data_IF_823791390740
#
_entry.id   IF_823791390740
#
_cell.length_a   1.000
_cell.length_b   1.000
_cell.length_c   1.000
_cell.angle_alpha   90.00
_cell.angle_beta   90.00
_cell.angle_gamma   90.00
#
_symmetry.space_group_name_H-M   'P 1'
#
loop_
_entity.id
_entity.type
_entity.pdbx_description
1 polymer ?
#
# COMPACT_ATOMS: atom_id res chain seq x y z
N UNK A 1 27.27 -62.86 4.42
CA UNK A 1 26.93 -62.32 6.23
C UNK A 1 27.51 -61.25 6.09
N UNK A 2 26.44 -59.91 6.24
CA UNK A 2 26.53 -58.60 6.57
C UNK A 2 25.44 -58.01 6.21
N UNK A 3 24.55 -57.75 7.10
CA UNK A 3 23.62 -56.92 6.94
C UNK A 3 23.56 -56.04 6.66
N UNK A 4 22.96 -54.82 6.05
CA UNK A 4 22.51 -53.36 5.80
C UNK A 4 21.57 -53.37 6.64
N UNK A 5 21.20 -52.29 7.46
CA UNK A 5 19.97 -51.94 7.61
C UNK A 5 19.39 -50.29 7.01
N UNK A 6 18.30 -50.79 6.66
CA UNK A 6 17.14 -49.68 6.22
C UNK A 6 17.19 -48.66 7.48
N UNK A 7 17.79 -47.67 7.32
CA UNK A 7 17.06 -46.26 7.99
C UNK A 7 16.05 -45.89 7.26
N UNK A 8 15.13 -45.92 7.79
CA UNK A 8 13.55 -44.98 7.37
C UNK A 8 13.79 -43.61 7.84
N UNK A 9 14.51 -42.64 7.41
CA UNK A 9 14.35 -41.44 7.61
C UNK A 9 13.08 -41.12 7.72
N UNK A 10 12.14 -40.59 8.61
CA UNK A 10 10.91 -39.90 8.64
C UNK A 10 11.44 -38.01 8.58
N UNK A 11 11.60 -37.79 7.16
CA UNK A 11 11.36 -36.61 6.92
C UNK A 11 10.03 -35.78 7.56
N UNK A 12 10.41 -35.46 8.84
CA UNK A 12 9.44 -34.51 9.44
C UNK A 12 9.21 -33.08 8.66
N UNK A 13 8.71 -32.65 7.72
CA UNK A 13 8.74 -31.84 6.84
C UNK A 13 7.44 -30.71 7.95
N UNK A 14 8.69 -29.44 7.99
CA UNK A 14 8.60 -28.68 9.31
C UNK A 14 7.45 -27.59 7.93
N UNK A 15 6.55 -27.83 7.63
CA UNK A 15 5.60 -26.16 7.14
C UNK A 15 6.11 -25.29 8.23
N UNK A 16 7.08 -24.41 7.78
CA UNK A 16 7.09 -23.10 8.38
C UNK A 16 5.77 -22.54 8.06
N UNK A 17 5.00 -22.33 8.85
CA UNK A 17 3.84 -21.33 8.51
C UNK A 17 4.88 -19.85 8.99
N UNK A 18 4.97 -19.28 7.51
CA UNK A 18 5.58 -17.97 8.00
C UNK A 18 4.56 -17.09 8.74
N UNK A 19 4.81 -16.38 9.80
CA UNK A 19 4.25 -15.57 10.58
C UNK A 19 3.50 -14.69 9.30
N UNK A 20 2.11 -14.45 9.37
CA UNK A 20 2.01 -13.31 8.84
C UNK A 20 1.90 -12.31 9.75
N UNK A 21 3.11 -11.37 9.46
CA UNK A 21 3.64 -10.17 9.94
C UNK A 21 2.39 -9.09 9.71
N UNK A 22 1.36 -8.83 10.19
CA UNK A 22 0.87 -7.69 10.01
C UNK A 22 0.91 -5.80 9.37
N UNK A 23 1.86 -6.64 8.34
CA UNK A 23 1.81 -5.27 7.38
C UNK A 23 0.58 -4.53 7.11
N UNK A 24 0.93 -3.16 7.61
CA UNK A 24 0.03 -2.28 7.45
C UNK A 24 -0.25 -1.72 6.13
N UNK A 25 0.32 -2.01 5.07
CA UNK A 25 -0.02 -1.95 3.60
C UNK A 25 -0.96 -3.22 3.09
N UNK A 26 -1.82 -3.33 2.09
CA UNK A 26 -2.41 -4.53 1.37
C UNK A 26 -1.11 -5.11 0.65
N UNK A 27 -1.23 -6.49 0.57
CA UNK A 27 -0.32 -7.19 -0.29
C UNK A 27 -0.73 -6.95 -1.85
N UNK A 28 0.50 -6.21 -2.61
CA UNK A 28 0.68 -6.13 -4.31
C UNK A 28 0.34 -7.30 -4.50
N UNK A 29 -0.93 -7.50 -5.42
CA UNK A 29 -1.60 -8.83 -6.26
C UNK A 29 -1.29 -8.17 -7.30
N UNK A 30 0.06 -7.28 -8.15
CA UNK A 30 -0.06 -6.80 -9.62
C UNK A 30 -0.90 -5.53 -9.71
N UNK A 31 -1.03 -4.75 -8.38
CA UNK A 31 -1.50 -3.35 -8.51
C UNK A 31 -0.23 -2.76 -8.03
N UNK A 32 -0.53 -1.33 -9.09
CA UNK A 32 1.07 -1.10 -9.21
C UNK A 32 0.64 0.82 -8.15
N UNK A 33 1.89 1.09 -7.89
CA UNK A 33 1.54 2.28 -6.86
C UNK A 33 2.23 3.58 -8.34
N UNK A 34 1.37 3.89 -8.34
CA UNK A 34 1.64 5.48 -9.47
C UNK A 34 2.84 6.14 -8.96
N UNK A 35 3.36 6.72 -8.07
CA UNK A 35 4.50 7.01 -7.47
C UNK A 35 5.88 6.40 -7.27
N UNK A 36 5.57 4.80 -7.86
CA UNK A 36 7.05 4.32 -7.74
C UNK A 36 7.31 3.61 -8.82
N UNK A 37 5.94 3.11 -9.85
CA UNK A 37 5.96 2.17 -10.89
C UNK A 37 7.17 2.89 -11.97
N UNK A 38 7.97 2.25 -12.29
CA UNK A 38 8.67 2.70 -13.39
C UNK A 38 7.90 3.03 -14.88
N UNK A 39 8.86 2.91 -15.78
CA UNK A 39 8.12 3.56 -17.00
C UNK A 39 7.87 2.73 -17.70
N UNK A 40 8.27 1.80 -18.11
CA UNK A 40 8.31 0.06 -18.72
C UNK A 40 6.77 -0.27 -18.34
N UNK A 41 6.27 -0.20 -16.61
CA UNK A 41 5.74 -0.54 -16.29
C UNK A 41 4.12 -0.14 -16.26
N UNK A 42 4.48 0.97 -16.70
CA UNK A 42 3.13 1.97 -17.04
C UNK A 42 2.95 2.36 -18.16
N UNK A 43 3.93 2.02 -19.17
CA UNK A 43 3.30 1.60 -20.76
C UNK A 43 2.77 0.45 -20.62
N UNK A 44 3.26 -0.44 -20.17
CA UNK A 44 2.53 -1.40 -20.43
C UNK A 44 0.61 -1.87 -20.35
N UNK A 45 0.39 -0.82 -19.44
CA UNK A 45 -0.56 -0.90 -18.67
C UNK A 45 -1.73 -0.08 -19.46
N UNK A 46 -3.35 -0.59 -19.02
CA UNK A 46 -4.37 -0.18 -20.46
C UNK A 46 -4.38 1.24 -20.45
N UNK A 47 -4.91 1.74 -21.59
CA UNK A 47 -4.79 2.88 -21.56
C UNK A 47 -3.85 4.14 -21.58
N UNK A 48 -2.32 3.85 -21.62
CA UNK A 48 -1.31 4.65 -21.13
C UNK A 48 -0.42 4.75 -22.55
N UNK A 49 -0.22 6.35 -22.87
CA UNK A 49 0.58 6.08 -23.89
C UNK A 49 2.28 7.25 -23.47
N UNK A 50 3.10 7.19 -23.84
CA UNK A 50 4.29 7.66 -24.04
C UNK A 50 4.12 9.27 -22.98
N UNK A 51 2.83 10.15 -23.80
CA UNK A 51 2.68 11.27 -23.61
C UNK A 51 2.20 11.33 -21.79
N UNK A 52 1.21 10.15 -21.72
CA UNK A 52 0.42 10.22 -20.04
C UNK A 52 1.47 9.82 -19.32
N UNK A 53 2.36 8.71 -19.81
CA UNK A 53 3.23 8.17 -18.80
C UNK A 53 4.25 8.98 -18.56
N UNK A 54 4.87 10.43 -19.84
CA UNK A 54 5.71 11.19 -19.26
C UNK A 54 5.12 12.00 -18.05
N UNK A 55 4.04 12.48 -18.58
CA UNK A 55 3.37 13.26 -16.98
C UNK A 55 2.96 13.09 -16.26
N UNK A 56 2.87 11.61 -16.05
CA UNK A 56 2.45 10.99 -15.04
C UNK A 56 3.78 11.21 -13.89
N UNK A 57 5.21 11.11 -14.28
CA UNK A 57 6.63 10.97 -13.70
C UNK A 57 6.66 12.18 -13.56
N UNK A 58 6.76 13.36 -14.24
CA UNK A 58 6.73 14.34 -13.95
C UNK A 58 5.66 14.76 -12.77
N UNK A 59 5.03 14.70 -12.59
CA UNK A 59 3.69 15.20 -11.74
C UNK A 59 3.98 14.38 -10.40
N UNK A 60 4.65 13.95 -10.18
CA UNK A 60 5.11 12.90 -8.99
C UNK A 60 5.79 13.71 -7.68
N UNK A 61 4.99 13.51 -6.62
CA UNK A 61 4.10 12.14 -5.93
C UNK A 61 3.38 12.86 -6.27
N UNK A 62 2.21 12.15 -6.54
CA UNK A 62 0.75 11.99 -6.20
C UNK A 62 0.00 11.98 -4.76
N UNK A 63 -0.50 12.57 -3.95
CA UNK A 63 -0.33 12.90 -2.85
C UNK A 63 -2.15 12.06 -2.18
N UNK A 64 -3.05 12.01 -2.88
CA UNK A 64 -4.25 11.81 -3.04
C UNK A 64 -5.28 11.46 -4.47
N UNK A 65 -5.64 10.14 -4.27
CA UNK A 65 -6.50 9.61 -5.35
C UNK A 65 -7.29 10.66 -6.26
N UNK A 66 -7.31 12.23 -5.90
CA UNK A 66 -8.44 13.00 -6.69
C UNK A 66 -7.62 13.28 -7.36
N UNK A 67 -6.36 13.86 -6.71
CA UNK A 67 -5.02 14.37 -8.06
C UNK A 67 -4.98 13.79 -8.80
N UNK A 68 -4.37 12.07 -8.33
CA UNK A 68 -4.15 11.29 -10.04
C UNK A 68 -5.53 11.15 -10.67
N UNK A 69 -6.79 11.42 -9.87
CA UNK A 69 -7.47 11.25 -11.51
C UNK A 69 -7.86 12.29 -12.01
N UNK A 70 -7.88 13.41 -10.98
CA UNK A 70 -7.85 15.00 -12.15
C UNK A 70 -6.80 15.25 -13.12
N UNK A 71 -5.35 14.11 -12.87
CA UNK A 71 -4.74 14.24 -13.72
C UNK A 71 -5.07 13.64 -15.35
N UNK A 72 -5.58 12.17 -14.75
CA UNK A 72 -5.36 10.82 -15.67
C UNK A 72 -6.83 10.94 -16.62
N UNK A 73 -8.11 12.00 -15.73
CA UNK A 73 -9.03 12.20 -16.54
C UNK A 73 -9.15 13.56 -17.40
N UNK A 74 -7.81 13.89 -17.32
CA UNK A 74 -7.87 14.80 -18.75
C UNK A 74 -7.80 14.66 -19.76
N UNK A 75 -7.41 12.97 -20.18
CA UNK A 75 -7.32 12.35 -21.38
C UNK A 75 -8.13 10.85 -21.21
N UNK A 76 -8.06 10.01 -19.91
CA UNK A 76 -9.12 8.88 -19.76
C UNK A 76 -10.68 9.54 -19.64
N UNK A 77 -11.59 8.70 -20.64
CA UNK A 77 -13.01 8.41 -19.78
C UNK A 77 -13.34 7.62 -18.82
N UNK A 78 -14.15 8.04 -18.04
CA UNK A 78 -14.41 7.05 -16.57
C UNK A 78 -14.46 5.74 -17.26
N UNK A 79 -14.69 5.24 -17.82
CA UNK A 79 -14.64 3.19 -18.35
C UNK A 79 -13.31 3.23 -17.91
N UNK A 80 -12.59 3.93 -19.18
CA UNK A 80 -10.81 3.77 -19.05
C UNK A 80 -9.94 4.11 -17.78
N UNK A 81 -10.44 4.48 -17.03
CA UNK A 81 -9.84 5.03 -15.62
C UNK A 81 -10.26 3.60 -14.64
N UNK A 82 -11.47 3.39 -15.21
CA UNK A 82 -12.20 2.58 -14.23
C UNK A 82 -11.20 0.53 -14.46
N UNK A 83 -10.98 0.51 -15.79
CA UNK A 83 -10.09 -0.16 -16.34
C UNK A 83 -8.52 0.09 -15.56
N UNK A 84 -8.45 1.09 -16.18
CA UNK A 84 -6.93 1.64 -14.86
C UNK A 84 -6.83 1.03 -14.17
N UNK A 85 -7.61 2.27 -12.82
CA UNK A 85 -7.32 1.74 -11.66
C UNK A 85 -7.79 0.38 -10.79
N UNK A 86 -7.77 -0.47 -11.77
CA UNK A 86 -7.64 -2.07 -11.39
C UNK A 86 -6.43 -2.40 -11.73
N UNK A 87 -5.56 -2.06 -12.18
CA UNK A 87 -3.82 -2.19 -11.97
C UNK A 87 -3.09 -1.05 -11.94
N UNK A 88 -3.38 0.09 -11.87
CA UNK A 88 -2.35 1.40 -10.78
C UNK A 88 -3.40 1.79 -10.14
N UNK A 89 -3.04 2.19 -8.68
CA UNK A 89 -3.86 2.42 -7.89
C UNK A 89 -3.31 3.43 -6.77
N UNK A 90 -3.36 4.74 -6.49
CA UNK A 90 -3.10 5.24 -4.92
C UNK A 90 -3.39 4.41 -3.79
N UNK A 91 -2.75 4.14 -3.29
CA UNK A 91 -3.21 3.27 -1.67
C UNK A 91 -3.95 4.56 -0.97
N UNK A 92 -5.22 4.04 -0.19
CA UNK A 92 -5.80 4.85 0.84
C UNK A 92 -5.58 4.51 2.31
N UNK A 93 -5.43 5.53 2.67
CA UNK A 93 -5.61 5.38 4.37
C UNK A 93 -6.72 5.32 4.59
N UNK A 94 -7.09 3.93 4.85
CA UNK A 94 -8.11 3.75 5.97
C UNK A 94 -8.85 4.80 6.75
N UNK A 95 -8.25 5.45 7.57
CA UNK A 95 -8.19 6.23 8.67
C UNK A 95 -9.26 7.50 8.07
N UNK A 96 -8.11 7.99 6.60
CA UNK A 96 -8.50 10.03 6.55
C UNK A 96 -9.36 9.89 5.27
N UNK A 97 -9.11 8.34 4.04
CA UNK A 97 -9.77 8.38 2.85
C UNK A 97 -10.96 9.23 2.77
N UNK A 98 -11.88 10.44 1.65
CA UNK A 98 -12.83 10.54 1.75
C UNK A 98 -13.50 9.24 0.67
N UNK A 99 -15.47 9.08 1.41
CA UNK A 99 -15.64 8.38 0.59
C UNK A 99 -15.67 8.36 -1.08
N UNK A 100 -15.91 9.44 -1.68
CA UNK A 100 -15.25 10.12 -3.13
C UNK A 100 -13.99 8.98 -3.26
N UNK A 101 -12.90 9.02 -2.68
CA UNK A 101 -12.08 8.33 -3.12
C UNK A 101 -11.83 7.10 -3.27
N UNK A 102 -12.87 6.41 -2.54
CA UNK A 102 -12.85 4.74 -2.20
C UNK A 102 -13.82 4.35 -3.00
N UNK A 103 -15.02 5.30 -3.51
CA UNK A 103 -15.90 4.59 -5.02
C UNK A 103 -15.22 4.80 -5.94
N UNK A 104 -13.66 5.33 -5.97
CA UNK A 104 -12.63 5.02 -7.24
C UNK A 104 -12.08 3.77 -7.23
N UNK A 105 -12.30 2.91 -6.03
CA UNK A 105 -11.98 1.49 -6.14
C UNK A 105 -13.01 0.70 -6.98
N UNK A 106 -12.37 0.05 -8.16
CA UNK A 106 -12.91 -0.42 -9.08
C UNK A 106 -14.27 -1.62 -8.38
N UNK A 107 -15.26 -1.06 -8.89
CA UNK A 107 -16.41 -2.03 -8.25
C UNK A 107 -17.53 -1.91 -6.45
N UNK A 108 -16.53 -0.88 -5.75
CA UNK A 108 -16.94 -0.44 -4.91
C UNK A 108 -18.02 0.85 -4.98
N UNK A 109 -19.21 0.57 -4.23
CA UNK A 109 -20.55 1.35 -4.12
C UNK A 109 -20.74 1.52 -3.28
N UNK A 110 -21.55 2.71 -3.15
CA UNK A 110 -21.58 3.80 -1.63
C UNK A 110 -21.42 2.81 -0.43
N UNK A 111 -22.23 1.42 -0.66
CA UNK A 111 -22.65 0.65 0.56
C UNK A 111 -21.23 0.14 0.92
N UNK A 112 -20.53 -0.01 0.17
CA UNK A 112 -18.97 -0.44 0.32
C UNK A 112 -18.30 0.38 1.04
N UNK A 113 -18.11 1.52 0.64
CA UNK A 113 -18.01 2.91 1.22
C UNK A 113 -17.59 3.45 2.29
N UNK A 114 -19.35 3.17 2.43
CA UNK A 114 -19.88 3.60 3.95
C UNK A 114 -19.54 2.22 5.16
N UNK A 115 -19.10 0.80 4.74
CA UNK A 115 -18.67 0.65 5.79
C UNK A 115 -16.87 0.89 5.79
N UNK A 116 -16.25 1.23 4.92
CA UNK A 116 -15.08 1.53 4.99
C UNK A 116 -15.26 2.68 6.38
N UNK A 117 -15.65 3.36 6.28
CA UNK A 117 -16.06 4.80 7.04
C UNK A 117 -16.86 4.08 8.45
N UNK A 118 -17.37 3.94 8.61
CA UNK A 118 -18.22 3.34 9.33
C UNK A 118 -17.01 2.38 10.71
N UNK A 119 -16.54 1.78 10.56
CA UNK A 119 -15.45 0.66 11.17
C UNK A 119 -14.27 1.86 11.34
N UNK A 120 -13.63 3.23 11.16
CA UNK A 120 -12.84 3.78 11.74
C UNK A 120 -12.66 4.52 13.19
N UNK A 121 -11.46 4.38 13.59
CA UNK A 121 -9.88 4.43 12.98
C UNK A 121 -10.14 2.82 13.07
N UNK A 122 -9.16 2.12 11.90
CA UNK A 122 -8.40 0.95 11.83
C UNK A 122 -7.17 0.67 12.80
N UNK A 123 -7.03 -0.27 13.32
CA UNK A 123 -5.75 -0.46 13.75
C UNK A 123 -4.96 -1.42 13.42
N UNK A 124 -5.63 -1.90 11.72
CA UNK A 124 -4.73 -3.01 11.35
C UNK A 124 -6.12 -3.14 10.59
N UNK A 125 -4.83 -4.20 9.35
CA UNK A 125 -5.38 -4.54 8.26
C UNK A 125 -6.33 -6.11 8.34
N UNK A 126 -5.28 -6.44 9.86
CA UNK A 126 -6.54 -7.94 10.62
C UNK A 126 -7.83 -7.10 10.53
N UNK A 127 -7.97 -6.13 11.39
CA UNK A 127 -9.45 -5.59 11.92
C UNK A 127 -10.06 -5.38 10.51
N UNK A 128 -9.37 -4.93 9.50
CA UNK A 128 -10.22 -4.57 8.06
C UNK A 128 -10.80 -6.12 7.85
N UNK A 129 -10.15 -7.03 7.60
CA UNK A 129 -10.60 -8.30 6.72
C UNK A 129 -11.65 -8.59 7.63
N UNK A 130 -11.07 -8.40 8.70
CA UNK A 130 -12.66 -9.29 9.59
C UNK A 130 -14.00 -8.21 9.80
N UNK A 131 -13.51 -6.80 9.85
CA UNK A 131 -14.56 -6.09 9.58
C UNK A 131 -15.53 -5.93 8.37
N UNK A 132 -15.14 -5.82 7.31
CA UNK A 132 -15.13 -5.84 5.67
C UNK A 132 -16.19 -7.18 5.57
N UNK A 133 -14.79 -8.01 5.86
CA UNK A 133 -15.46 -9.58 5.47
C UNK A 133 -16.97 -10.11 6.54
N UNK A 134 -17.59 -9.29 6.50
CA UNK A 134 -18.61 -9.80 6.52
C UNK A 134 -19.89 -9.17 5.70
N UNK A 135 -19.44 -8.28 5.18
CA UNK A 135 -20.28 -8.04 3.68
C UNK A 135 -20.08 -8.34 2.26
N UNK A 136 -18.77 -8.75 2.28
CA UNK A 136 -18.21 -9.35 1.15
C UNK A 136 -17.55 -10.67 1.55
N UNK A 137 -17.13 -11.59 0.48
CA UNK A 137 -16.55 -12.66 0.42
C UNK A 137 -15.17 -12.59 0.89
N UNK A 138 -13.93 -13.65 0.72
CA UNK A 138 -12.57 -13.24 1.12
C UNK A 138 -12.00 -13.06 -0.07
N UNK A 139 -12.26 -13.58 -1.17
CA UNK A 139 -11.70 -13.01 -2.54
C UNK A 139 -11.72 -11.35 -2.81
N UNK A 140 -13.11 -10.89 -2.27
CA UNK A 140 -13.32 -9.31 -2.49
C UNK A 140 -12.71 -8.53 -1.64
N UNK A 141 -12.82 -9.04 -0.36
CA UNK A 141 -11.69 -8.89 0.83
C UNK A 141 -10.37 -8.66 0.46
N UNK A 142 -9.72 -9.47 0.14
CA UNK A 142 -8.44 -9.54 -0.72
C UNK A 142 -8.03 -9.09 -1.82
N UNK A 143 -9.11 -8.64 -2.51
CA UNK A 143 -8.79 -7.74 -3.53
C UNK A 143 -8.79 -6.41 -3.05
N UNK A 144 -9.72 -6.36 -2.07
CA UNK A 144 -9.80 -4.15 -1.94
C UNK A 144 -8.87 -4.22 -0.74
N UNK A 145 -8.20 -5.12 -0.04
CA UNK A 145 -6.78 -4.38 0.59
C UNK A 145 -5.87 -4.01 0.08
N UNK A 146 -5.50 -4.41 -1.27
CA UNK A 146 -4.79 -4.21 -1.76
C UNK A 146 -4.71 -2.65 -2.73
N UNK A 147 -5.98 -1.76 -2.63
CA UNK A 147 -6.15 -0.45 -2.26
C UNK A 147 -6.17 0.55 -1.17
N UNK A 148 -5.61 -0.03 0.06
CA UNK A 148 -6.07 0.73 1.20
C UNK A 148 -4.74 0.73 2.16
N UNK A 149 -3.86 1.24 3.40
CA UNK A 149 -3.49 1.10 4.53
C UNK A 149 -3.88 1.33 5.59
N UNK A 150 -3.39 1.13 6.46
CA UNK A 150 -3.41 1.99 7.80
C UNK A 150 -2.04 2.34 8.09
N UNK A 151 -1.80 3.99 8.52
CA UNK A 151 -0.70 4.41 9.10
C UNK A 151 -0.08 3.83 9.87
N UNK A 152 1.38 3.85 9.96
CA UNK A 152 2.25 2.67 10.88
C UNK A 152 2.22 3.54 11.91
N UNK A 153 2.49 3.73 13.22
CA UNK A 153 2.88 4.71 14.43
C UNK A 153 4.25 4.30 13.89
N UNK A 154 5.30 5.45 13.55
CA UNK A 154 6.21 5.28 13.19
C UNK A 154 7.41 5.18 14.38
N UNK A 155 6.95 5.42 15.37
CA UNK A 155 7.66 5.57 17.03
C UNK A 155 8.04 4.21 17.40
N UNK A 156 6.38 3.06 17.13
CA UNK A 156 6.71 2.01 17.43
C UNK A 156 6.70 0.81 16.67
N UNK A 157 6.57 0.94 15.30
CA UNK A 157 6.75 0.20 13.89
C UNK A 157 7.49 -0.43 14.31
N UNK A 158 7.07 -2.33 13.76
CA UNK A 158 8.12 -3.18 13.36
C UNK A 158 9.30 -2.93 12.05
N UNK A 159 9.88 -3.16 11.75
CA UNK A 159 10.92 -3.84 10.72
C UNK A 159 10.12 -3.99 9.84
N UNK A 160 9.06 -4.90 9.65
CA UNK A 160 8.16 -5.37 8.09
C UNK A 160 6.98 -4.29 7.80
N UNK A 161 6.68 -3.42 9.14
CA UNK A 161 5.70 -2.37 8.88
C UNK A 161 6.19 -0.79 7.84
N UNK A 162 7.46 -0.90 8.68
CA UNK A 162 8.37 -0.05 7.68
C UNK A 162 8.29 -0.38 6.64
N UNK A 163 9.26 -1.62 6.60
CA UNK A 163 9.84 -2.31 4.78
C UNK A 163 8.26 -2.73 3.58
N UNK A 164 6.73 -2.42 4.44
CA UNK A 164 5.67 -2.59 3.75
C UNK A 164 4.99 -1.07 2.86
N UNK A 165 6.21 -0.05 3.35
CA UNK A 165 5.87 1.42 2.89
C UNK A 165 5.94 1.17 0.99
N UNK A 166 5.26 1.20 0.48
CA UNK A 166 5.39 1.59 -1.25
C UNK A 166 6.90 2.15 -1.52
N UNK A 167 7.93 1.48 -2.32
CA UNK A 167 9.09 2.26 -2.50
C UNK A 167 10.47 2.37 -0.76
N UNK A 168 9.62 1.61 -0.44
CA UNK A 168 10.91 1.79 1.16
C UNK A 168 11.75 0.17 1.23
N UNK A 169 13.02 0.84 1.10
CA UNK A 169 14.15 0.06 1.33
C UNK A 169 14.57 -0.19 2.69
N UNK A 170 16.02 -0.97 3.07
CA UNK A 170 16.90 -0.75 3.76
C UNK A 170 17.36 0.65 4.69
N UNK A 171 17.47 1.77 3.30
CA UNK A 171 17.87 3.09 3.69
C UNK A 171 16.75 3.97 4.15
N UNK A 172 15.38 3.59 3.93
CA UNK A 172 14.56 3.91 4.73
C UNK A 172 14.06 3.63 6.11
N UNK A 173 14.11 2.67 6.16
CA UNK A 173 14.23 1.61 7.15
C UNK A 173 15.07 2.16 8.26
N UNK A 174 16.26 2.30 8.24
CA UNK A 174 17.55 3.00 9.10
C UNK A 174 16.85 3.90 9.35
N UNK A 175 16.95 4.88 8.19
CA UNK A 175 16.78 6.54 8.63
C UNK A 175 15.44 6.45 9.31
N UNK A 176 14.45 6.35 9.43
CA UNK A 176 13.41 5.89 10.11
C UNK A 176 13.31 5.39 11.27
N UNK A 177 14.22 4.65 11.82
CA UNK A 177 14.51 3.91 13.36
C UNK A 177 15.69 5.30 13.69
N UNK A 178 16.64 5.66 13.20
CA UNK A 178 17.65 6.06 13.75
C UNK A 178 16.94 7.34 14.97
N UNK A 179 16.53 8.56 14.55
CA UNK A 179 15.48 9.51 14.62
C UNK A 179 14.82 9.20 15.92
N UNK A 180 14.34 7.91 16.19
CA UNK A 180 13.30 7.64 17.51
C UNK A 180 13.80 7.98 18.44
N UNK A 181 12.87 8.44 19.25
CA UNK A 181 11.32 8.72 19.40
C UNK A 181 10.90 10.45 18.33
N UNK A 182 10.32 10.21 17.01
CA UNK A 182 9.85 11.80 16.81
C UNK A 182 8.86 12.18 17.42
N UNK A 183 9.45 13.29 18.00
CA UNK A 183 8.60 14.58 18.95
C UNK A 183 7.25 15.08 18.18
N UNK A 184 7.44 15.15 16.82
CA UNK A 184 6.43 15.88 16.18
C UNK A 184 6.55 15.39 14.49
N UNK A 185 5.86 15.46 13.31
CA UNK A 185 5.87 15.78 12.27
C UNK A 185 6.86 16.90 11.19
N UNK A 186 7.09 17.74 12.08
CA UNK A 186 8.03 18.98 12.19
C UNK A 186 9.93 18.56 12.48
N UNK A 187 9.89 17.47 13.03
CA UNK A 187 10.78 16.94 13.50
C UNK A 187 11.29 15.54 12.18
N UNK A 188 10.64 15.22 12.06
CA UNK A 188 10.33 14.03 11.09
C UNK A 188 10.99 14.65 9.63
N UNK A 189 9.94 15.94 9.09
CA UNK A 189 9.91 16.51 7.82
C UNK A 189 12.02 17.23 7.85
N UNK A 190 12.30 17.16 8.75
CA UNK A 190 13.88 17.86 9.33
C UNK A 190 14.62 17.37 8.92
N UNK A 191 14.18 15.77 9.59
CA UNK A 191 15.00 15.08 9.75
C UNK A 191 15.29 13.89 8.55
N UNK A 192 14.12 13.75 7.98
CA UNK A 192 14.09 13.11 6.49
C UNK A 192 14.82 13.86 5.10
N UNK A 193 14.19 15.06 5.40
CA UNK A 193 14.68 15.90 4.40
C UNK A 193 16.42 16.34 4.31
N UNK A 194 17.00 15.46 5.17
CA UNK A 194 18.86 15.51 4.58
C UNK A 194 19.06 14.44 4.23
N UNK A 195 18.09 13.57 3.90
CA UNK A 195 18.43 12.42 3.03
C UNK A 195 17.35 12.52 1.73
N UNK A 196 16.58 13.00 1.39
CA UNK A 196 15.38 13.05 0.63
C UNK A 196 14.69 14.62 0.27
N UNK A 197 14.52 15.11 -1.04
CA UNK A 197 13.84 16.35 -0.76
C UNK A 197 12.33 16.35 -0.62
N UNK A 198 11.93 16.97 -0.16
CA UNK A 198 10.75 17.29 0.09
C UNK A 198 9.32 16.89 -0.40
N UNK A 199 9.35 16.81 -1.84
CA UNK A 199 8.78 15.53 -2.32
C UNK A 199 8.39 14.18 -1.84
N UNK A 200 9.56 13.55 -1.68
CA UNK A 200 9.87 12.30 -1.32
C UNK A 200 9.07 12.56 0.13
N UNK A 201 10.34 13.21 1.09
CA UNK A 201 9.47 13.39 1.86
C UNK A 201 7.86 13.59 2.66
N UNK A 202 7.09 14.28 2.00
CA UNK A 202 5.80 14.76 1.80
C UNK A 202 5.24 13.27 1.42
N UNK A 203 5.45 12.11 0.96
CA UNK A 203 5.15 10.98 -0.11
C UNK A 203 5.20 9.70 0.97
N UNK A 204 6.42 10.11 1.96
CA UNK A 204 6.36 8.95 3.19
C UNK A 204 5.70 9.28 4.17
N UNK A 205 5.44 10.60 4.42
CA UNK A 205 4.91 11.11 5.29
C UNK A 205 3.22 10.70 5.37
N UNK A 206 3.00 9.86 4.74
CA UNK A 206 0.90 9.52 3.92
C UNK A 206 0.59 8.61 5.18
N UNK A 207 2.63 7.80 4.99
CA UNK A 207 2.40 6.42 5.24
C UNK A 207 2.56 6.01 7.10
N UNK A 208 2.80 7.15 7.59
CA UNK A 208 2.93 7.68 9.31
C UNK A 208 1.87 8.43 10.36
N UNK A 209 1.70 7.99 11.42
CA UNK A 209 0.97 8.74 12.65
C UNK A 209 2.46 8.96 13.63
N UNK A 210 2.29 9.41 14.81
CA UNK A 210 3.73 9.56 15.66
C UNK A 210 3.27 9.39 17.21
N UNK A 211 1.70 8.62 17.63
CA UNK A 211 0.52 8.26 18.57
C UNK A 211 0.09 6.93 18.16
#
# INVERSE_FOLDING_TARGET
>A
MKLLKLFFGTALASLLLAGNADAQLGRQQGLLDPNIAGEKELLALPHMNAELVKGLLENRPFLSMTDLNAFLSKSLKAEQLTELYGKLFLHLNLNTAPEAEIMMIPGVGKRIAHEFEEYRPYKSLAQFRKEIGKYVDEKEVARLEQYVFVPINLNTAGDEDILSIPGSGKRVLHEFKEYRPYKNLEQFRREMGKYWNAKEVARLERYITLD
#
